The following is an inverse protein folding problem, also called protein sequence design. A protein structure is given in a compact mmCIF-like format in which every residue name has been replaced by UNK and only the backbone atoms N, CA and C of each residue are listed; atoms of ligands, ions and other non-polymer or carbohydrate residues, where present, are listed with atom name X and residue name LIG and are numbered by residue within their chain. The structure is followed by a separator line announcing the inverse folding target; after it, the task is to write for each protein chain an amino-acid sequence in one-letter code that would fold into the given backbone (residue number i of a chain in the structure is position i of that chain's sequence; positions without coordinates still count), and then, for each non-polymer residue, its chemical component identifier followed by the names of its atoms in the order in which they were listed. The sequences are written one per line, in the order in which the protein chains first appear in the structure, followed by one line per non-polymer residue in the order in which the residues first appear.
data_IF_067928562731
#
_entry.id   IF_067928562731
#
_cell.length_a   1.000
_cell.length_b   1.000
_cell.length_c   1.000
_cell.angle_alpha   90.00
_cell.angle_beta   90.00
_cell.angle_gamma   90.00
#
_symmetry.space_group_name_H-M   'P 1'
#
loop_
_entity.id
_entity.type
_entity.pdbx_description
1 polymer ?
#
# COMPACT_ATOMS: atom_id res chain seq x y z
N UNK A 1 12.97 -31.60 72.82
CA UNK A 1 13.29 -32.99 72.02
C UNK A 1 11.78 -33.28 71.25
N UNK A 2 12.07 -33.34 69.85
CA UNK A 2 12.50 -33.91 68.53
C UNK A 2 12.06 -32.88 67.32
N UNK A 3 13.10 -33.00 66.18
CA UNK A 3 12.47 -32.39 64.91
C UNK A 3 11.11 -33.29 64.34
N UNK A 4 10.50 -32.54 63.09
CA UNK A 4 11.02 -32.66 61.58
C UNK A 4 9.90 -32.37 61.03
N UNK A 5 10.53 -31.80 59.75
CA UNK A 5 9.62 -31.40 57.99
C UNK A 5 9.05 -32.10 57.89
N UNK A 6 8.39 -32.01 57.01
CA UNK A 6 7.97 -32.40 55.32
C UNK A 6 7.39 -31.34 55.08
N UNK A 7 7.82 -31.65 53.54
CA UNK A 7 7.71 -30.32 52.76
C UNK A 7 6.69 -30.87 51.67
N UNK A 8 5.82 -30.38 50.75
CA UNK A 8 5.20 -30.83 49.25
C UNK A 8 4.36 -31.56 49.13
N UNK A 9 3.55 -31.70 47.56
CA UNK A 9 2.68 -31.87 46.64
C UNK A 9 1.30 -32.62 47.45
N UNK A 10 0.38 -32.06 46.85
CA UNK A 10 0.04 -32.25 44.94
C UNK A 10 -1.35 -31.69 44.62
N UNK A 11 -1.04 -30.93 44.10
CA UNK A 11 -1.77 -30.98 42.35
C UNK A 11 -3.11 -31.09 41.89
N UNK A 12 -3.09 -29.72 41.62
CA UNK A 12 -4.31 -29.77 40.31
C UNK A 12 -5.77 -30.36 39.93
N UNK A 13 -6.79 -29.65 40.28
CA UNK A 13 -8.28 -29.83 39.48
C UNK A 13 -8.02 -28.75 38.01
N UNK A 14 -8.01 -28.80 37.02
CA UNK A 14 -7.75 -28.45 36.14
C UNK A 14 -10.11 -28.25 35.44
N UNK A 15 -10.01 -26.67 35.22
CA UNK A 15 -10.80 -26.61 34.13
C UNK A 15 -10.40 -26.48 32.72
N UNK A 16 -10.81 -27.46 32.40
CA UNK A 16 -10.57 -27.63 30.94
C UNK A 16 -12.30 -27.43 30.42
N UNK A 17 -12.48 -26.01 30.22
CA UNK A 17 -13.37 -25.76 29.59
C UNK A 17 -13.90 -24.38 29.38
N UNK A 18 -11.80 -23.64 28.99
CA UNK A 18 -12.08 -22.07 28.50
C UNK A 18 -11.46 -21.99 27.11
N UNK A 19 -10.97 -23.15 26.63
CA UNK A 19 -10.33 -23.38 25.27
C UNK A 19 -10.85 -23.02 24.06
N UNK A 20 -12.35 -23.76 23.84
CA UNK A 20 -12.90 -23.62 22.37
C UNK A 20 -13.79 -22.49 22.34
N UNK A 21 -13.83 -21.18 22.88
CA UNK A 21 -14.27 -19.88 22.47
C UNK A 21 -13.03 -19.45 21.88
N UNK A 22 -11.96 -19.71 22.54
CA UNK A 22 -10.62 -18.97 22.14
C UNK A 22 -9.98 -18.83 20.42
N UNK A 23 -10.85 -19.62 19.78
CA UNK A 23 -10.34 -20.23 18.50
C UNK A 23 -11.40 -19.37 17.12
N UNK A 24 -12.16 -18.69 18.01
CA UNK A 24 -12.68 -18.24 16.60
C UNK A 24 -12.19 -16.55 16.21
N UNK A 25 -11.53 -16.34 17.51
CA UNK A 25 -11.08 -15.13 17.38
C UNK A 25 -9.43 -14.50 16.53
N UNK A 26 -9.22 -16.15 15.78
CA UNK A 26 -8.28 -15.66 14.73
C UNK A 26 -8.57 -14.93 13.60
N UNK A 27 -9.68 -14.42 13.58
CA UNK A 27 -9.89 -13.94 12.37
C UNK A 27 -10.13 -12.27 12.26
N UNK A 28 -10.24 -11.61 13.28
CA UNK A 28 -9.29 -10.20 13.73
C UNK A 28 -8.68 -9.94 14.87
N UNK A 29 -7.42 -9.71 14.34
CA UNK A 29 -6.78 -9.19 15.53
C UNK A 29 -6.69 -7.75 15.80
N UNK A 30 -7.04 -7.18 16.73
CA UNK A 30 -7.67 -5.95 16.88
C UNK A 30 -5.96 -5.23 17.31
N UNK A 31 -5.06 -5.76 17.48
CA UNK A 31 -3.60 -5.50 17.72
C UNK A 31 -2.41 -5.18 16.89
N UNK A 32 -2.75 -6.00 15.84
CA UNK A 32 -2.10 -5.33 15.36
C UNK A 32 -1.49 -4.33 14.19
N UNK A 33 -0.14 -3.94 14.45
CA UNK A 33 0.01 -2.34 14.58
C UNK A 33 -0.61 -2.14 13.64
N UNK A 34 -1.74 -1.30 12.91
CA UNK A 34 -2.01 -0.73 11.36
C UNK A 34 -1.86 0.68 10.93
N UNK A 35 -0.14 0.69 11.32
CA UNK A 35 0.48 2.11 10.83
C UNK A 35 0.27 1.76 9.12
N UNK A 36 -0.14 1.20 8.82
CA UNK A 36 -0.25 1.04 6.70
C UNK A 36 -1.38 1.36 6.66
N UNK A 37 -2.30 1.21 7.20
CA UNK A 37 -3.70 1.22 6.86
C UNK A 37 -4.08 2.96 6.06
N UNK A 38 -4.59 3.07 5.09
CA UNK A 38 -5.42 4.67 5.01
C UNK A 38 -5.46 4.78 3.69
N UNK A 39 -5.83 6.03 3.31
CA UNK A 39 -6.07 6.44 1.87
C UNK A 39 -4.60 7.76 2.03
N UNK A 40 -3.72 7.78 1.55
CA UNK A 40 -2.97 8.16 0.96
C UNK A 40 -3.07 9.27 -0.38
N UNK A 41 -3.33 10.34 -0.14
CA UNK A 41 -3.01 11.16 -1.63
C UNK A 41 -1.50 11.64 -2.45
N UNK A 42 -1.80 11.42 -3.89
CA UNK A 42 -0.40 11.75 -4.10
C UNK A 42 0.00 13.63 -4.23
N UNK A 43 0.90 13.43 -3.25
CA UNK A 43 1.57 14.96 -3.50
C UNK A 43 2.66 15.02 -4.39
N UNK A 44 4.06 14.38 -4.56
CA UNK A 44 4.65 14.23 -5.75
C UNK A 44 4.97 13.30 -6.63
N UNK A 45 4.98 13.76 -7.77
CA UNK A 45 5.90 12.66 -9.16
C UNK A 45 6.81 12.99 -9.58
N UNK A 46 7.68 11.91 -9.64
CA UNK A 46 9.23 11.73 -10.17
C UNK A 46 9.71 13.82 -9.16
N UNK A 47 9.66 13.09 -7.97
CA UNK A 47 10.15 14.28 -7.19
C UNK A 47 9.80 15.41 -7.21
N UNK A 48 8.72 16.33 -7.77
CA UNK A 48 8.22 17.53 -8.43
C UNK A 48 6.47 17.62 -7.85
N UNK A 49 6.37 18.58 -7.29
CA UNK A 49 4.63 18.46 -6.41
C UNK A 49 3.88 18.04 -7.29
N UNK A 50 2.51 17.68 -7.20
CA UNK A 50 1.46 17.65 -8.79
C UNK A 50 0.75 18.89 -8.36
N UNK A 51 0.25 19.33 -9.47
CA UNK A 51 0.20 18.72 -10.41
C UNK A 51 1.78 19.02 -11.48
N UNK A 52 2.19 18.00 -12.50
CA UNK A 52 3.50 18.09 -12.89
C UNK A 52 3.89 17.44 -14.44
N UNK A 53 4.41 17.98 -15.06
CA UNK A 53 5.04 17.43 -16.19
C UNK A 53 5.77 16.14 -16.25
N UNK A 54 5.72 15.15 -16.54
CA UNK A 54 6.61 13.97 -16.67
C UNK A 54 7.23 13.41 -17.53
N UNK A 55 6.59 13.66 -18.37
CA UNK A 55 7.12 13.51 -19.88
C UNK A 55 6.62 15.14 -21.02
N UNK A 56 7.58 15.03 -21.90
CA UNK A 56 7.38 15.73 -23.51
C UNK A 56 7.76 16.80 -23.51
N UNK A 57 6.81 17.97 -24.06
CA UNK A 57 7.81 19.46 -23.88
C UNK A 57 6.78 20.10 -22.52
N UNK A 58 8.51 21.27 -22.41
CA UNK A 58 7.77 22.05 -21.52
C UNK A 58 7.11 23.39 -22.03
N UNK A 59 6.94 23.85 -23.46
CA UNK A 59 6.31 24.84 -24.01
C UNK A 59 4.64 24.63 -24.11
N UNK A 60 4.46 25.99 -24.39
CA UNK A 60 2.88 25.35 -24.62
C UNK A 60 2.63 25.34 -25.95
N UNK A 61 1.11 24.69 -26.24
CA UNK A 61 1.03 23.64 -27.64
C UNK A 61 2.12 22.66 -27.94
N UNK A 62 3.00 22.02 -27.13
CA UNK A 62 3.82 20.75 -27.35
C UNK A 62 3.40 19.72 -26.39
N UNK A 63 3.11 18.63 -26.96
CA UNK A 63 2.59 17.31 -26.36
C UNK A 63 3.52 16.99 -25.05
N UNK A 64 2.61 17.15 -24.37
CA UNK A 64 3.20 16.49 -23.04
C UNK A 64 2.46 15.83 -22.05
N UNK A 65 2.82 14.77 -20.79
CA UNK A 65 2.15 14.15 -20.35
C UNK A 65 2.33 14.26 -18.76
N UNK A 66 0.94 14.75 -17.80
CA UNK A 66 0.84 15.66 -16.65
C UNK A 66 0.43 14.77 -15.67
N UNK A 67 1.17 14.89 -14.44
CA UNK A 67 0.24 13.85 -13.28
C UNK A 67 -0.15 14.61 -12.84
N UNK A 68 -1.67 14.38 -12.50
CA UNK A 68 -2.52 15.86 -12.08
C UNK A 68 -2.71 15.27 -10.12
N UNK A 69 -3.35 14.48 -10.10
CA UNK A 69 -3.85 13.49 -8.73
C UNK A 69 -3.78 12.50 -8.92
N UNK A 70 -3.65 11.48 -7.61
CA UNK A 70 -4.03 9.97 -7.20
C UNK A 70 -4.15 9.73 -5.73
N UNK A 71 -4.53 8.52 -5.65
CA UNK A 71 -4.82 8.15 -4.25
C UNK A 71 -4.30 6.84 -3.95
N UNK A 72 -3.49 6.05 -3.25
CA UNK A 72 -3.25 5.18 -2.56
C UNK A 72 -4.00 4.69 -1.50
N UNK A 73 -5.04 3.55 -1.35
CA UNK A 73 -5.96 2.95 -0.23
C UNK A 73 -5.67 2.07 0.23
N UNK A 74 -4.84 1.39 1.18
CA UNK A 74 -5.01 0.16 1.41
C UNK A 74 -5.41 0.15 2.83
N UNK A 75 -6.07 -0.87 2.50
CA UNK A 75 -7.58 -1.54 3.60
C UNK A 75 -6.87 -2.91 4.48
N UNK A 76 -7.93 -2.86 5.70
CA UNK A 76 -7.98 -4.18 6.42
C UNK A 76 -7.68 -5.45 6.04
N UNK A 77 -8.27 -5.84 4.79
CA UNK A 77 -8.21 -6.72 4.59
C UNK A 77 -6.98 -7.43 3.09
N UNK A 78 -5.83 -6.34 3.58
CA UNK A 78 -4.79 -6.65 2.83
C UNK A 78 -4.96 -6.25 1.56
N UNK A 79 -6.25 -5.92 1.10
CA UNK A 79 -6.56 -5.10 -0.20
C UNK A 79 -6.21 -4.27 -0.53
N UNK A 80 -5.19 -3.75 -1.67
CA UNK A 80 -5.38 -1.82 -2.16
C UNK A 80 -5.78 -1.53 -3.30
N UNK A 81 -6.09 -0.17 -3.73
CA UNK A 81 -6.45 0.68 -4.58
C UNK A 81 -5.78 1.52 -5.21
N UNK A 82 -4.58 1.63 -6.11
CA UNK A 82 -4.13 2.58 -6.55
C UNK A 82 -4.36 3.46 -7.26
N UNK A 83 -4.58 4.94 -7.73
CA UNK A 83 -5.07 5.45 -8.86
C UNK A 83 -4.37 6.56 -9.33
N UNK A 84 -4.02 6.87 -10.36
CA UNK A 84 -3.22 7.84 -11.02
C UNK A 84 -3.85 8.44 -11.77
N UNK A 85 -4.00 10.55 -11.97
CA UNK A 85 -4.49 10.66 -12.88
C UNK A 85 -3.67 11.31 -13.80
N UNK A 86 -3.93 11.36 -15.35
CA UNK A 86 -2.71 11.65 -16.15
C UNK A 86 -3.65 13.15 -17.24
N UNK A 87 -3.37 13.55 -16.64
CA UNK A 87 -3.41 14.50 -18.44
C UNK A 87 -2.73 14.57 -19.25
N UNK A 88 -2.66 14.02 -20.75
CA UNK A 88 -1.95 14.05 -22.63
C UNK A 88 -2.52 15.12 -22.93
N UNK A 89 -1.44 16.20 -23.50
CA UNK A 89 -1.67 17.41 -23.74
C UNK A 89 -1.36 17.28 -25.12
N UNK A 90 -2.14 18.02 -26.03
CA UNK A 90 -1.53 17.86 -27.17
C UNK A 90 -1.34 19.08 -27.96
N UNK A 91 -0.20 19.23 -29.08
CA UNK A 91 0.01 20.06 -29.94
C UNK A 91 -0.98 21.41 -29.97
N UNK A 92 -1.92 21.35 -30.02
CA UNK A 92 -3.15 22.43 -29.86
C UNK A 92 -3.71 23.04 -28.80
N UNK A 93 -3.10 22.72 -27.59
CA UNK A 93 -3.24 22.78 -26.92
C UNK A 93 -4.39 22.36 -25.59
N UNK A 94 -5.14 21.30 -26.28
CA UNK A 94 -6.46 20.66 -25.48
C UNK A 94 -5.43 19.46 -24.67
N UNK A 95 -6.08 18.99 -23.85
CA UNK A 95 -5.89 17.73 -23.32
C UNK A 95 -6.91 16.70 -23.35
N UNK A 96 -6.88 15.53 -22.87
CA UNK A 96 -7.34 14.24 -22.59
C UNK A 96 -7.27 13.70 -20.85
N UNK A 97 -8.21 13.56 -20.44
CA UNK A 97 -7.73 12.74 -18.71
C UNK A 97 -7.80 11.32 -19.09
N UNK A 98 -7.21 10.67 -18.15
CA UNK A 98 -7.22 9.29 -18.20
C UNK A 98 -6.63 8.60 -16.93
N UNK A 99 -7.34 7.87 -16.09
CA UNK A 99 -7.40 7.20 -15.00
C UNK A 99 -6.22 6.36 -14.91
N UNK A 100 -5.13 5.94 -14.61
CA UNK A 100 -4.31 4.45 -14.51
C UNK A 100 -4.62 3.63 -12.96
N UNK A 101 -5.16 2.55 -12.92
CA UNK A 101 -5.75 1.92 -11.79
C UNK A 101 -4.92 0.58 -11.67
N UNK A 102 -4.67 0.47 -10.41
CA UNK A 102 -4.25 -0.87 -10.13
C UNK A 102 -4.91 -1.15 -8.48
N UNK A 103 -5.01 -2.24 -8.56
CA UNK A 103 -5.97 -3.23 -7.62
C UNK A 103 -5.22 -4.44 -7.51
N UNK A 104 -5.33 -4.97 -5.76
CA UNK A 104 -4.58 -6.14 -5.42
C UNK A 104 -4.19 -6.29 -4.00
N UNK A 105 -3.44 -7.16 -3.74
CA UNK A 105 -3.31 -7.55 -2.38
C UNK A 105 -1.92 -7.04 -1.86
N UNK A 106 -1.40 -6.58 -0.53
CA UNK A 106 -0.26 -5.78 -0.17
C UNK A 106 -0.05 -7.02 0.85
N UNK A 107 1.30 -6.79 1.00
CA UNK A 107 2.47 -7.28 2.42
C UNK A 107 3.32 -6.12 2.63
N UNK A 108 3.39 -6.11 4.12
CA UNK A 108 4.02 -4.54 4.67
C UNK A 108 5.34 -5.56 5.64
N UNK A 109 6.44 -5.12 6.03
CA UNK A 109 7.22 -5.28 6.86
C UNK A 109 7.77 -4.74 7.78
N UNK A 110 7.12 -3.16 7.61
CA UNK A 110 7.97 -1.72 8.64
C UNK A 110 7.96 -0.92 7.92
N UNK A 111 8.74 -1.49 7.01
CA UNK A 111 9.26 -0.20 5.92
C UNK A 111 9.51 -0.30 3.94
N UNK A 112 8.71 -1.54 4.01
CA UNK A 112 8.58 -1.64 2.51
C UNK A 112 7.33 -2.21 2.30
N UNK A 113 6.69 -1.94 1.11
CA UNK A 113 5.39 -2.41 0.73
C UNK A 113 5.74 -3.23 -0.66
N UNK A 114 4.60 -4.04 -0.56
CA UNK A 114 5.22 -5.38 -1.78
C UNK A 114 3.20 -5.11 -2.35
N UNK A 115 3.27 -4.35 -3.50
CA UNK A 115 1.92 -4.70 -3.61
C UNK A 115 1.44 -5.44 -5.15
N UNK A 116 0.96 -6.29 -5.17
CA UNK A 116 0.72 -7.82 -5.81
C UNK A 116 -0.46 -6.70 -6.59
N UNK A 117 0.03 -7.11 -8.51
CA UNK A 117 -0.82 -6.31 -9.40
C UNK A 117 -1.24 -7.10 -10.11
N UNK A 118 -2.08 -7.24 -11.71
CA UNK A 118 -2.53 -8.04 -12.59
C UNK A 118 -2.43 -6.91 -13.46
N UNK A 119 -0.97 -6.11 -14.27
CA UNK A 119 -1.15 -5.47 -15.02
C UNK A 119 -1.96 -5.77 -16.72
N UNK A 120 -2.35 -4.87 -17.60
CA UNK A 120 -3.37 -5.00 -18.24
C UNK A 120 -3.06 -6.39 -19.44
N UNK A 121 -1.29 -6.47 -19.38
CA UNK A 121 -0.58 -7.39 -20.19
C UNK A 121 0.15 -8.92 -19.55
N UNK A 122 -0.53 -8.40 -18.55
CA UNK A 122 0.51 -10.18 -17.64
C UNK A 122 -0.18 -10.80 -17.90
N UNK A 123 0.98 -11.86 -17.94
CA UNK A 123 0.07 -13.51 -17.78
C UNK A 123 -0.08 -13.79 -16.50
N UNK A 124 0.86 -12.99 -15.76
CA UNK A 124 1.77 -13.18 -14.19
C UNK A 124 1.24 -12.02 -13.48
N UNK A 125 1.01 -12.34 -12.08
CA UNK A 125 1.06 -11.55 -11.21
C UNK A 125 2.42 -10.48 -11.48
N UNK A 126 2.81 -9.69 -11.09
CA UNK A 126 3.74 -8.61 -10.88
C UNK A 126 3.29 -7.75 -9.86
N UNK A 127 4.65 -7.61 -9.43
CA UNK A 127 5.17 -6.87 -7.93
C UNK A 127 5.09 -4.95 -7.68
N UNK A 128 4.71 -4.17 -7.34
CA UNK A 128 5.22 -2.58 -7.41
C UNK A 128 5.93 -2.85 -6.34
N UNK A 129 7.31 -2.47 -5.79
CA UNK A 129 8.11 -2.17 -4.54
C UNK A 129 7.78 -1.00 -3.99
N UNK A 130 7.18 -0.32 -2.76
CA UNK A 130 7.20 0.79 -2.39
C UNK A 130 8.23 0.73 -0.75
N UNK A 131 8.43 2.15 -0.77
CA UNK A 131 9.00 2.41 0.71
C UNK A 131 8.11 3.57 1.67
N UNK A 132 7.49 2.85 2.30
CA UNK A 132 7.08 3.25 3.77
C UNK A 132 7.89 4.19 4.84
N UNK A 133 7.39 5.46 4.52
CA UNK A 133 8.41 6.50 5.47
C UNK A 133 7.56 7.39 6.41
N UNK A 134 7.05 7.05 7.62
CA UNK A 134 6.47 8.51 8.76
C UNK A 134 5.40 8.81 8.17
N UNK A 135 4.28 7.87 7.46
CA UNK A 135 3.10 8.25 6.42
C UNK A 135 3.26 8.40 5.74
N UNK A 136 4.45 8.69 4.75
CA UNK A 136 4.55 8.74 3.65
C UNK A 136 4.93 7.29 2.58
N UNK A 137 4.31 7.12 1.16
CA UNK A 137 4.25 5.72 0.31
C UNK A 137 5.24 6.64 -0.81
N UNK A 138 6.12 6.01 -1.28
CA UNK A 138 7.06 6.42 -2.21
C UNK A 138 6.71 4.93 -2.90
N UNK A 139 6.01 4.85 -4.38
CA UNK A 139 5.57 3.77 -5.43
C UNK A 139 6.07 4.05 -6.62
N UNK A 140 6.69 3.14 -7.09
CA UNK A 140 7.38 3.43 -8.43
C UNK A 140 5.97 2.84 -9.00
N UNK A 141 5.24 3.81 -10.17
CA UNK A 141 4.30 2.98 -10.81
C UNK A 141 4.35 2.88 -11.91
N UNK A 142 4.33 1.60 -12.61
CA UNK A 142 4.73 1.51 -13.76
C UNK A 142 3.49 2.29 -15.04
N UNK A 143 3.82 2.31 -16.14
CA UNK A 143 3.30 2.26 -17.46
C UNK A 143 2.27 3.62 -17.48
N UNK A 144 2.88 4.38 -16.61
CA UNK A 144 1.72 5.81 -16.38
C UNK A 144 1.33 6.60 -17.74
N UNK A 145 2.95 6.43 -18.83
CA UNK A 145 2.62 7.19 -20.38
C UNK A 145 1.97 6.08 -21.28
N UNK A 146 2.33 4.90 -20.69
CA UNK A 146 2.57 3.70 -21.58
C UNK A 146 4.25 2.91 -21.76
N UNK A 147 5.11 3.38 -21.22
CA UNK A 147 6.15 2.73 -21.66
C UNK A 147 7.13 3.57 -20.54
N UNK A 148 6.78 4.66 -19.44
CA UNK A 148 7.52 4.56 -18.66
C UNK A 148 6.94 4.53 -17.05
N UNK A 149 7.68 4.44 -15.97
CA UNK A 149 7.76 4.04 -14.98
C UNK A 149 7.77 5.39 -13.73
N UNK A 150 6.50 5.88 -12.90
CA UNK A 150 6.72 7.36 -12.43
C UNK A 150 7.02 7.15 -10.99
N UNK A 151 7.87 7.39 -10.28
CA UNK A 151 8.06 7.64 -8.77
C UNK A 151 6.95 8.60 -8.53
N UNK A 152 5.63 7.91 -7.80
CA UNK A 152 5.04 8.70 -6.97
C UNK A 152 4.81 8.63 -5.51
N UNK A 153 4.88 9.23 -4.57
CA UNK A 153 4.89 9.97 -3.33
C UNK A 153 3.43 10.28 -3.04
N UNK A 154 2.56 9.60 -1.89
CA UNK A 154 1.40 9.83 -1.11
C UNK A 154 1.42 9.90 -0.09
N UNK A 155 1.12 10.93 0.55
CA UNK A 155 1.28 11.43 2.06
C UNK A 155 -0.51 11.36 2.67
#
# INVERSE_FOLDING_TARGET
MTLTRVKRAMTRVAPLAVVVVALSACYDDPFSPYWDRGTYYLSYANNRPVPTIISGGSAPGTPRLEVTRGTLTLRRDHSYALMVEVREWTGTGQYYESTRAYAGTYENDGRTLWLNYFGPRDYYSSVMVANWRGGRVEVVVPNVDGGQDVLCVFD
#
